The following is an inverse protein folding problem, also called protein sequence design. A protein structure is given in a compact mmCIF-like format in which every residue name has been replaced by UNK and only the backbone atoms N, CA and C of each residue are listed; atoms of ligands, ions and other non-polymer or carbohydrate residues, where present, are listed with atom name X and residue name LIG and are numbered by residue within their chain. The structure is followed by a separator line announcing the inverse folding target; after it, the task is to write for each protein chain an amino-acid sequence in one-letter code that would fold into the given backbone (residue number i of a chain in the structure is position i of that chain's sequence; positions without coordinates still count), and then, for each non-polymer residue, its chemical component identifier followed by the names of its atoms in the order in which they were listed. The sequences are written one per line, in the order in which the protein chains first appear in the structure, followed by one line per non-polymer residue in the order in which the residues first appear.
data_IF_783014804036
#
_entry.id   IF_783014804036
#
_cell.length_a   1.000
_cell.length_b   1.000
_cell.length_c   1.000
_cell.angle_alpha   90.00
_cell.angle_beta   90.00
_cell.angle_gamma   90.00
#
_symmetry.space_group_name_H-M   'P 1'
#
loop_
_entity.id
_entity.type
_entity.pdbx_description
1 polymer ?
#
# COMPACT_ATOMS: atom_id res chain seq x y z
N UNK A 1 14.18 13.29 -15.36
CA UNK A 1 14.17 13.70 -13.62
C UNK A 1 13.03 14.26 -13.51
N UNK A 2 11.86 14.02 -12.84
CA UNK A 2 10.69 14.52 -11.52
C UNK A 2 11.59 15.96 -10.89
N UNK A 3 10.76 16.78 -11.30
CA UNK A 3 10.65 18.21 -10.15
C UNK A 3 9.67 17.64 -9.23
N UNK A 4 10.27 17.74 -7.68
CA UNK A 4 9.20 18.10 -6.71
C UNK A 4 8.33 19.14 -6.59
N UNK A 5 6.98 18.92 -7.03
CA UNK A 5 5.94 20.21 -6.49
C UNK A 5 6.45 20.90 -5.09
N UNK A 6 5.75 21.97 -5.58
CA UNK A 6 5.67 22.93 -3.94
C UNK A 6 3.89 22.78 -3.37
N UNK A 7 3.34 21.91 -4.17
CA UNK A 7 2.18 21.74 -3.89
C UNK A 7 1.37 21.68 -2.26
N UNK A 8 0.84 22.27 -1.68
CA UNK A 8 0.59 21.83 -0.23
C UNK A 8 -0.03 20.18 0.08
N UNK A 9 -0.96 20.10 -1.01
CA UNK A 9 -2.21 19.44 -0.96
C UNK A 9 -1.86 18.15 -1.90
N UNK A 10 -0.50 17.62 -1.95
CA UNK A 10 -0.46 16.58 -2.74
C UNK A 10 -1.35 15.21 -2.52
N UNK A 11 -1.84 14.87 -3.63
CA UNK A 11 -2.57 13.48 -3.53
C UNK A 11 -1.43 12.34 -3.27
N UNK A 12 -2.05 11.04 -2.85
CA UNK A 12 -1.12 9.97 -2.46
C UNK A 12 -0.64 9.61 -4.04
N UNK A 13 -1.08 9.66 -4.94
CA UNK A 13 -0.43 9.21 -6.50
C UNK A 13 0.60 10.38 -6.59
N UNK A 14 1.01 11.26 -6.53
CA UNK A 14 1.36 12.33 -6.14
C UNK A 14 2.76 12.12 -5.40
N UNK A 15 2.36 11.65 -4.00
CA UNK A 15 3.40 11.37 -3.35
C UNK A 15 4.04 10.48 -4.03
N UNK A 16 3.41 9.46 -3.76
CA UNK A 16 4.11 7.80 -4.62
C UNK A 16 4.97 7.84 -5.84
N UNK A 17 4.56 9.09 -6.97
CA UNK A 17 5.41 9.17 -7.67
C UNK A 17 6.53 9.57 -7.88
N UNK A 18 6.36 10.38 -6.80
CA UNK A 18 7.17 11.51 -6.58
C UNK A 18 8.72 10.70 -5.45
N UNK A 19 8.14 9.92 -4.88
CA UNK A 19 8.39 9.10 -3.62
C UNK A 19 9.56 8.00 -4.93
N UNK A 20 9.43 7.56 -6.17
CA UNK A 20 10.09 6.81 -6.80
C UNK A 20 11.13 8.10 -7.62
N UNK A 21 10.80 9.12 -7.34
CA UNK A 21 12.08 10.04 -8.14
C UNK A 21 10.95 10.36 -9.99
N UNK A 22 10.45 9.38 -9.86
CA UNK A 22 9.74 9.48 -11.47
C UNK A 22 9.10 11.38 -11.82
N UNK A 23 9.35 11.57 -12.91
CA UNK A 23 8.58 12.94 -13.41
C UNK A 23 7.25 11.61 -14.11
N UNK A 24 6.38 12.64 -14.60
CA UNK A 24 4.88 12.44 -14.74
C UNK A 24 5.39 11.25 -16.36
N UNK A 25 6.11 12.39 -17.55
CA UNK A 25 6.78 11.52 -18.33
C UNK A 25 7.18 10.38 -17.95
N UNK A 26 8.26 10.41 -17.15
CA UNK A 26 9.04 8.82 -16.87
C UNK A 26 7.68 7.86 -16.05
N UNK A 27 7.23 8.19 -15.27
CA UNK A 27 6.20 7.56 -14.68
C UNK A 27 4.98 6.74 -15.78
N UNK A 28 4.65 7.68 -17.15
CA UNK A 28 3.69 7.33 -17.67
C UNK A 28 4.21 5.93 -18.93
N UNK A 29 5.88 5.95 -19.32
CA UNK A 29 6.62 5.09 -19.47
C UNK A 29 6.69 4.06 -18.95
N UNK A 30 6.89 4.11 -17.63
CA UNK A 30 7.12 2.98 -16.79
C UNK A 30 5.87 2.38 -16.47
N UNK A 31 4.38 2.85 -16.32
CA UNK A 31 3.13 2.53 -16.15
C UNK A 31 2.79 1.46 -17.92
N UNK A 32 2.96 2.43 -18.81
CA UNK A 32 3.05 2.06 -19.91
C UNK A 32 1.62 2.12 -20.36
N UNK A 33 0.76 2.44 -19.90
CA UNK A 33 -1.05 2.29 -20.66
C UNK A 33 -1.72 3.60 -20.62
N UNK A 34 -1.01 4.73 -19.16
CA UNK A 34 -1.31 5.97 -18.64
C UNK A 34 -0.31 7.11 -19.03
N UNK A 35 -1.13 8.20 -19.81
CA UNK A 35 -0.59 9.12 -20.27
C UNK A 35 -0.20 9.56 -18.86
N UNK A 36 0.77 10.63 -19.18
CA UNK A 36 0.93 11.58 -18.51
C UNK A 36 0.23 12.74 -18.31
N UNK A 37 -0.86 13.39 -18.47
CA UNK A 37 -1.85 13.95 -19.08
C UNK A 37 -2.51 13.48 -17.93
N UNK A 38 -2.73 12.28 -18.03
CA UNK A 38 -4.16 11.61 -17.16
C UNK A 38 -3.43 11.53 -15.88
N UNK A 39 -2.05 11.01 -15.59
CA UNK A 39 -1.44 11.44 -14.46
C UNK A 39 -1.94 12.71 -13.61
N UNK A 40 -1.67 13.78 -14.31
CA UNK A 40 -1.60 14.78 -14.13
C UNK A 40 -3.35 15.08 -13.50
N UNK A 41 -4.07 14.72 -14.04
CA UNK A 41 -5.49 14.71 -14.00
C UNK A 41 -5.48 14.12 -12.70
N UNK A 42 -5.38 13.63 -12.28
CA UNK A 42 -5.09 12.58 -11.10
C UNK A 42 -4.36 12.69 -10.20
N UNK A 43 -3.72 13.19 -9.95
CA UNK A 43 -2.59 14.35 -8.81
C UNK A 43 -3.75 15.21 -8.78
N UNK A 44 -4.21 15.92 -10.10
CA UNK A 44 -4.90 17.39 -9.15
C UNK A 44 -6.20 16.93 -8.67
N UNK A 45 -6.40 15.86 -8.22
CA UNK A 45 -8.11 15.81 -7.91
C UNK A 45 -9.18 16.29 -8.71
N UNK A 46 -9.22 16.48 -10.35
CA UNK A 46 -9.74 16.55 -11.22
C UNK A 46 -10.48 15.50 -11.29
N UNK A 47 -10.19 14.04 -11.65
CA UNK A 47 -10.59 12.37 -11.56
C UNK A 47 -10.65 11.54 -10.62
N UNK A 48 -11.86 11.19 -10.53
CA UNK A 48 -11.18 9.89 -8.97
C UNK A 48 -10.02 8.77 -10.45
N UNK A 49 -9.24 7.88 -9.86
CA UNK A 49 -8.79 6.87 -11.54
C UNK A 49 -9.75 5.71 -10.78
N UNK A 50 -9.79 5.05 -11.98
CA UNK A 50 -10.18 3.76 -12.10
C UNK A 50 -9.25 2.74 -11.32
N UNK A 51 -9.92 1.45 -11.15
CA UNK A 51 -9.18 0.72 -10.18
C UNK A 51 -7.87 -0.11 -10.92
N UNK A 52 -7.54 -0.02 -12.24
CA UNK A 52 -6.88 -0.77 -13.16
C UNK A 52 -5.77 0.14 -13.28
N UNK A 53 -6.23 1.58 -13.35
CA UNK A 53 -5.26 2.64 -12.95
C UNK A 53 -4.52 2.58 -11.58
N UNK A 54 -5.29 2.52 -10.74
CA UNK A 54 -4.38 2.23 -9.43
C UNK A 54 -3.68 0.89 -9.17
N UNK A 55 -4.09 0.27 -9.74
CA UNK A 55 -3.46 -0.92 -9.41
C UNK A 55 -2.10 -0.90 -10.71
N UNK A 56 -1.76 -0.10 -11.49
CA UNK A 56 -0.74 0.33 -12.14
C UNK A 56 0.00 0.63 -11.81
N UNK A 57 -0.65 1.59 -11.20
CA UNK A 57 0.26 2.92 -10.31
C UNK A 57 0.89 2.11 -8.93
N UNK A 58 0.41 1.35 -8.39
CA UNK A 58 0.41 0.35 -7.39
C UNK A 58 2.01 -0.38 -7.51
N UNK A 59 1.51 -1.12 -9.06
CA UNK A 59 2.86 -2.35 -9.59
C UNK A 59 4.05 -0.73 -9.71
N UNK A 60 3.90 0.14 -10.36
CA UNK A 60 4.96 0.81 -10.94
C UNK A 60 5.40 1.86 -10.15
N UNK A 61 4.80 2.06 -8.80
CA UNK A 61 5.54 2.79 -8.13
C UNK A 61 6.08 2.34 -6.93
N UNK A 62 5.75 0.92 -6.83
CA UNK A 62 6.12 -0.25 -6.08
C UNK A 62 5.50 -0.14 -4.40
N UNK A 63 4.36 0.47 -4.70
CA UNK A 63 3.99 0.86 -3.20
C UNK A 63 2.09 0.39 -3.56
N UNK A 64 2.17 -1.12 -2.71
CA UNK A 64 1.12 -1.87 -2.64
C UNK A 64 -0.01 -0.89 -1.87
N UNK A 65 -0.04 0.38 -1.02
CA UNK A 65 -0.44 0.53 -0.05
C UNK A 65 -1.48 1.51 -0.85
N UNK A 66 -1.23 2.52 -2.27
CA UNK A 66 -1.99 2.56 -2.69
C UNK A 66 -3.52 2.26 -3.39
N UNK A 67 -3.16 1.02 -3.31
CA UNK A 67 -4.24 0.09 -3.46
C UNK A 67 -5.33 -0.10 -2.31
N UNK A 68 -4.68 0.33 -1.00
CA UNK A 68 -5.81 0.04 0.30
C UNK A 68 -6.10 1.38 0.28
N UNK A 69 -5.17 2.26 -0.10
CA UNK A 69 -6.03 3.85 0.43
C UNK A 69 -6.86 4.32 -0.92
N UNK A 70 -6.83 3.79 -1.80
CA UNK A 70 -7.81 3.77 -3.59
C UNK A 70 -9.00 2.98 -2.54
N UNK A 71 -8.81 1.92 -2.15
CA UNK A 71 -10.16 1.00 -1.81
C UNK A 71 -10.99 2.11 -0.31
N UNK A 72 -10.07 2.51 1.02
CA UNK A 72 -10.85 2.57 1.66
C UNK A 72 -10.90 4.72 1.38
N UNK A 73 -10.84 4.91 0.25
CA UNK A 73 -11.27 6.37 0.55
C UNK A 73 -11.67 6.82 -0.88
N UNK A 74 -11.62 6.03 -2.17
CA UNK A 74 -12.70 6.44 -3.65
C UNK A 74 -13.71 5.53 -3.95
N UNK A 75 -13.25 4.05 -3.60
CA UNK A 75 -14.13 3.37 -4.11
C UNK A 75 -15.63 3.02 -3.10
N UNK A 76 -16.79 3.32 -3.28
CA UNK A 76 -17.70 3.28 -2.43
C UNK A 76 -17.72 1.94 -1.85
N UNK A 77 -17.63 1.21 -2.13
CA UNK A 77 -17.71 -0.28 -1.48
C UNK A 77 -16.43 -1.04 -0.26
N UNK A 78 -15.40 -0.31 -1.36
CA UNK A 78 -14.15 -0.12 -0.19
C UNK A 78 -14.49 0.63 0.94
N UNK A 79 -14.80 1.63 1.19
CA UNK A 79 -15.39 2.99 2.36
C UNK A 79 -15.92 1.96 2.99
N UNK A 80 -16.88 1.08 2.63
CA UNK A 80 -17.62 0.53 3.38
C UNK A 80 -16.96 -0.75 4.16
N UNK A 81 -15.96 -1.17 3.84
CA UNK A 81 -15.76 -3.04 4.33
C UNK A 81 -14.05 -3.07 4.09
N UNK A 82 -13.41 -1.85 3.76
CA UNK A 82 -12.10 -1.81 3.85
C UNK A 82 -11.45 -0.78 4.39
N UNK A 83 -10.60 -1.01 5.59
CA UNK A 83 -10.29 -0.39 6.51
C UNK A 83 -8.82 0.59 6.08
N UNK A 84 -8.38 1.72 6.45
CA UNK A 84 -7.05 2.45 5.69
C UNK A 84 -5.70 1.66 6.96
N UNK A 85 -5.13 1.28 6.09
CA UNK A 85 -4.10 0.15 7.26
C UNK A 85 -2.92 1.26 7.28
N UNK A 86 -2.38 2.03 8.00
CA UNK A 86 -1.61 2.97 8.47
C UNK A 86 -0.03 2.31 8.67
N UNK A 87 1.18 3.02 8.29
CA UNK A 87 2.73 2.26 8.41
C UNK A 87 2.59 1.68 10.02
N UNK A 88 2.21 2.53 10.94
CA UNK A 88 2.44 2.51 12.22
C UNK A 88 1.27 1.22 12.53
N UNK A 89 0.18 1.18 11.68
CA UNK A 89 -0.97 -0.57 12.28
C UNK A 89 -0.21 -1.02 11.91
N UNK A 90 0.86 -1.08 10.59
CA UNK A 90 1.09 -2.27 10.09
C UNK A 90 2.23 -2.95 10.99
N UNK A 91 3.15 -1.87 11.87
CA UNK A 91 4.34 -2.40 12.55
C UNK A 91 3.55 -3.28 13.64
N UNK A 92 2.53 -2.72 14.63
CA UNK A 92 1.86 -3.14 15.31
C UNK A 92 0.90 -4.09 14.78
N UNK A 93 0.62 -4.74 13.63
CA UNK A 93 0.10 -6.19 13.31
C UNK A 93 1.20 -7.00 13.57
N UNK A 94 2.79 -6.60 12.86
CA UNK A 94 3.65 -8.07 12.77
C UNK A 94 4.04 -7.88 14.21
N UNK A 95 4.16 -7.02 15.03
CA UNK A 95 4.91 -7.35 16.57
C UNK A 95 3.48 -8.25 17.20
N UNK A 96 2.25 -8.07 16.62
CA UNK A 96 1.11 -9.02 17.49
C UNK A 96 1.34 -10.56 16.74
N UNK A 97 1.41 -10.57 15.72
CA UNK A 97 1.74 -12.21 14.49
C UNK A 97 3.16 -12.29 15.45
N UNK A 98 4.13 -11.61 15.77
CA UNK A 98 5.22 -12.61 16.02
C UNK A 98 4.89 -13.17 17.50
N UNK A 99 4.75 -12.30 18.20
CA UNK A 99 4.69 -12.74 19.63
C UNK A 99 3.36 -13.72 19.71
N UNK A 100 2.30 -14.04 18.74
CA UNK A 100 1.50 -15.16 18.70
C UNK A 100 2.08 -16.21 18.11
N UNK A 101 2.95 -16.05 17.52
CA UNK A 101 3.65 -16.99 16.58
C UNK A 101 4.87 -17.89 17.59
N UNK A 102 5.13 -16.83 18.49
CA UNK A 102 6.23 -17.63 19.63
C UNK A 102 5.20 -18.13 20.77
N UNK A 103 4.41 -17.81 21.24
CA UNK A 103 3.42 -18.07 21.88
C UNK A 103 2.96 -19.65 21.37
N UNK A 104 2.94 -19.66 20.54
CA UNK A 104 2.15 -20.94 19.80
C UNK A 104 3.53 -21.88 19.96
N UNK A 105 4.77 -21.69 18.97
CA UNK A 105 6.16 -22.39 19.29
C UNK A 105 6.64 -22.67 20.57
N UNK A 106 6.14 -21.74 21.78
CA UNK A 106 6.54 -22.45 23.22
C UNK A 106 5.32 -23.48 23.94
N UNK A 107 3.94 -23.64 23.60
CA UNK A 107 2.88 -24.53 23.84
C UNK A 107 3.14 -25.54 23.11
N UNK A 108 3.73 -25.27 21.91
CA UNK A 108 4.54 -26.87 20.80
C UNK A 108 5.49 -27.30 21.48
N UNK A 109 6.93 -26.72 22.47
CA UNK A 109 8.00 -27.51 22.80
C UNK A 109 7.31 -28.07 24.07
N UNK A 110 6.57 -27.47 24.63
CA UNK A 110 5.71 -28.05 25.92
C UNK A 110 4.96 -29.57 25.91
N UNK A 111 4.07 -29.70 25.05
CA UNK A 111 3.39 -30.69 24.39
C UNK A 111 4.43 -31.37 24.22
N UNK A 112 5.25 -31.38 23.42
CA UNK A 112 6.91 -32.30 23.02
C UNK A 112 7.17 -32.67 24.58
N UNK A 113 7.46 -32.29 25.59
CA UNK A 113 8.02 -32.28 26.68
C UNK A 113 7.15 -33.03 27.36
N UNK A 114 5.94 -32.82 27.29
CA UNK A 114 4.59 -33.71 28.01
C UNK A 114 4.47 -34.94 27.45
N UNK A 115 4.89 -34.91 26.49
CA UNK A 115 4.60 -36.69 25.88
C UNK A 115 5.76 -37.10 26.03
N UNK A 116 6.65 -36.57 25.87
CA UNK A 116 8.08 -37.51 26.28
C UNK A 116 7.98 -38.12 27.90
N UNK A 117 7.34 -37.09 28.54
CA UNK A 117 8.16 -37.34 30.02
C UNK A 117 6.79 -38.41 30.15
N UNK A 118 5.60 -38.41 29.76
CA UNK A 118 4.73 -39.30 29.51
C UNK A 118 4.82 -40.74 29.37
N UNK A 119 5.79 -40.99 28.68
CA UNK A 119 6.28 -42.69 28.04
C UNK A 119 6.05 -42.90 29.21
#
# INVERSE_FOLDING_TARGET
MGRTSNKDNKTQYQICRENMGYSREKASEVLGWISADRIERIENGGFVPRSDEVLEMSRGYRNPNLCNYYCAHECPIGQQYVPEIKVKDLSRIVLEMLASLNAMQKKQERLIEITADGQ
#
